data_IF_126209847329
#
_entry.id   IF_126209847329
#
_cell.length_a   1.000
_cell.length_b   1.000
_cell.length_c   1.000
_cell.angle_alpha   90.00
_cell.angle_beta   90.00
_cell.angle_gamma   90.00
#
_symmetry.space_group_name_H-M   'P 1'
#
loop_
_entity.id
_entity.type
_entity.pdbx_description
1 polymer ?
#
# COMPACT_ATOMS: atom_id res chain seq x y z
N UNK A 1 4.53 10.74 -9.24
CA UNK A 1 4.02 12.41 -9.04
C UNK A 1 2.96 12.74 -9.48
N UNK A 2 3.32 12.08 -11.35
CA UNK A 2 2.11 12.41 -12.65
C UNK A 2 0.77 11.32 -11.88
N UNK A 3 1.53 10.23 -11.52
CA UNK A 3 -0.17 9.59 -11.46
C UNK A 3 -1.03 9.49 -10.27
N UNK A 4 -0.23 10.00 -9.45
CA UNK A 4 -1.06 10.48 -8.53
C UNK A 4 -1.97 11.17 -8.97
N UNK A 5 -2.18 12.07 -9.87
CA UNK A 5 -2.79 13.42 -10.65
C UNK A 5 -3.56 13.15 -11.26
N UNK A 6 -3.43 11.66 -11.88
CA UNK A 6 -4.11 11.32 -13.01
C UNK A 6 -5.08 10.40 -12.30
N UNK A 7 -4.76 10.04 -11.28
CA UNK A 7 -5.82 8.77 -10.26
C UNK A 7 -6.76 9.80 -9.61
N UNK A 8 -6.45 11.16 -9.41
CA UNK A 8 -7.17 12.42 -8.72
C UNK A 8 -8.40 12.88 -10.01
N UNK A 9 -8.21 12.86 -10.66
CA UNK A 9 -8.46 13.29 -12.07
C UNK A 9 -9.58 12.65 -12.57
N UNK A 10 -9.11 11.35 -12.62
CA UNK A 10 -10.53 10.06 -13.05
C UNK A 10 -10.91 9.86 -11.72
N UNK A 11 -10.95 9.76 -10.54
CA UNK A 11 -11.59 9.99 -9.41
C UNK A 11 -12.86 11.24 -9.34
N UNK A 12 -12.15 12.14 -9.34
CA UNK A 12 -12.99 13.47 -9.01
C UNK A 12 -13.72 13.21 -10.93
N UNK A 13 -13.58 12.92 -11.90
CA UNK A 13 -14.30 13.06 -13.12
C UNK A 13 -15.59 11.58 -12.65
N UNK A 14 -14.69 10.67 -12.37
CA UNK A 14 -15.71 9.71 -12.02
C UNK A 14 -16.53 10.18 -10.84
N UNK A 15 -16.70 10.65 -9.59
CA UNK A 15 -17.35 11.73 -9.00
C UNK A 15 -18.58 12.41 -9.89
N UNK A 16 -17.85 13.36 -10.21
CA UNK A 16 -18.82 13.85 -10.88
C UNK A 16 -19.83 13.59 -12.14
N UNK A 17 -19.32 12.32 -12.75
CA UNK A 17 -20.53 11.76 -13.71
C UNK A 17 -21.14 11.24 -12.89
N UNK A 18 -21.34 10.15 -11.83
CA UNK A 18 -21.90 9.67 -10.75
C UNK A 18 -22.62 10.81 -10.30
N UNK A 19 -22.57 12.12 -10.13
CA UNK A 19 -23.41 12.65 -9.22
C UNK A 19 -23.84 13.20 -10.43
N UNK A 20 -24.07 13.31 -11.72
CA UNK A 20 -24.55 13.54 -12.70
C UNK A 20 -25.71 12.59 -13.46
N UNK A 21 -25.58 11.56 -13.29
CA UNK A 21 -25.92 10.50 -14.02
C UNK A 21 -27.42 9.96 -12.32
N UNK A 22 -26.75 10.49 -11.51
CA UNK A 22 -28.25 10.39 -10.16
C UNK A 22 -28.56 11.59 -10.18
N UNK A 23 -28.85 13.02 -10.82
CA UNK A 23 -29.30 14.27 -10.32
C UNK A 23 -31.01 14.20 -9.74
N UNK A 24 -31.66 12.99 -10.61
CA UNK A 24 -32.63 13.32 -11.23
C UNK A 24 -33.15 11.90 -10.01
N UNK A 25 -32.36 11.45 -9.20
CA UNK A 25 -33.07 10.08 -8.63
C UNK A 25 -32.81 10.52 -7.04
N UNK A 26 -33.72 10.59 -6.68
CA UNK A 26 -34.31 10.91 -5.52
C UNK A 26 -34.96 10.03 -4.65
N UNK A 27 -34.83 10.01 -2.89
CA UNK A 27 -35.14 9.31 -2.07
C UNK A 27 -35.90 9.18 -1.00
N UNK A 28 -36.72 8.62 -0.58
CA UNK A 28 -36.96 9.02 0.95
C UNK A 28 -36.29 8.10 2.30
N UNK A 29 -35.83 9.20 3.07
CA UNK A 29 -35.16 8.30 4.59
C UNK A 29 -36.20 8.43 5.36
N UNK A 30 -36.27 7.43 5.90
CA UNK A 30 -37.39 7.28 7.53
C UNK A 30 -36.11 6.37 8.57
N UNK A 31 -36.63 8.05 9.45
CA UNK A 31 -35.64 7.60 11.08
C UNK A 31 -36.89 7.07 11.62
N UNK A 32 -38.13 6.49 11.35
CA UNK A 32 -38.89 5.57 12.00
C UNK A 32 -40.30 6.71 12.77
N UNK A 33 -39.63 8.15 12.97
CA UNK A 33 -40.82 8.90 13.60
C UNK A 33 -40.92 10.06 12.65
N UNK A 34 -39.30 10.55 11.77
CA UNK A 34 -39.45 11.48 11.05
C UNK A 34 -39.13 10.83 9.39
N UNK A 35 -39.60 11.39 8.57
CA UNK A 35 -39.19 11.20 7.02
C UNK A 35 -39.03 12.06 6.43
N UNK A 36 -37.50 11.94 5.98
CA UNK A 36 -36.67 12.83 4.73
C UNK A 36 -36.95 13.16 3.56
N UNK A 37 -37.70 13.51 2.61
CA UNK A 37 -38.63 13.44 1.20
C UNK A 37 -37.79 13.78 0.05
N UNK A 38 -37.42 13.24 -0.69
CA UNK A 38 -37.04 13.66 -1.57
C UNK A 38 -35.39 13.82 -1.89
N UNK A 39 -34.71 13.72 -0.46
CA UNK A 39 -33.30 13.36 -1.16
C UNK A 39 -32.45 13.61 -2.26
N UNK A 40 -31.96 13.80 -3.01
CA UNK A 40 -30.69 13.52 -3.67
C UNK A 40 -30.20 12.29 -3.44
N UNK A 41 -30.27 10.91 -4.13
CA UNK A 41 -29.31 9.49 -3.90
C UNK A 41 -27.96 9.53 -3.79
N UNK A 42 -27.59 10.31 -4.66
CA UNK A 42 -26.27 10.51 -4.49
C UNK A 42 -25.45 11.38 -3.36
N UNK A 43 -26.47 11.56 -2.69
CA UNK A 43 -25.91 12.71 -1.80
C UNK A 43 -26.01 12.09 -0.08
N UNK A 44 -27.04 10.70 -0.01
CA UNK A 44 -27.15 9.85 0.94
C UNK A 44 -26.42 9.35 1.01
N UNK A 45 -25.52 8.73 -0.20
CA UNK A 45 -24.50 7.99 -0.62
C UNK A 45 -23.01 8.50 -0.25
N UNK A 46 -22.76 9.52 -0.37
CA UNK A 46 -21.29 10.37 -0.21
C UNK A 46 -21.68 10.52 0.94
N UNK A 47 -22.53 11.30 1.71
CA UNK A 47 -23.21 11.12 3.15
C UNK A 47 -22.75 10.33 4.26
N UNK A 48 -22.87 8.86 3.55
CA UNK A 48 -22.49 7.17 4.47
C UNK A 48 -21.45 7.35 4.30
N UNK A 49 -20.71 7.52 2.63
CA UNK A 49 -19.57 7.04 2.53
C UNK A 49 -18.51 8.06 3.54
N UNK A 50 -18.83 9.37 3.87
CA UNK A 50 -17.79 9.96 4.62
C UNK A 50 -18.28 9.77 6.12
N UNK A 51 -19.22 9.26 6.25
CA UNK A 51 -19.35 8.81 7.58
C UNK A 51 -18.98 7.57 7.87
N UNK A 52 -19.11 6.68 7.26
CA UNK A 52 -17.85 5.80 7.45
C UNK A 52 -16.53 5.90 7.12
N UNK A 53 -15.91 7.01 7.25
CA UNK A 53 -14.60 7.15 7.04
C UNK A 53 -14.16 7.69 7.89
N UNK A 54 -15.25 8.45 8.42
CA UNK A 54 -15.19 9.21 10.19
C UNK A 54 -15.40 7.92 11.17
N UNK A 55 -16.02 7.08 10.76
CA UNK A 55 -15.95 5.95 11.67
C UNK A 55 -14.64 5.20 11.74
N UNK A 56 -14.26 5.18 10.58
CA UNK A 56 -12.58 4.40 10.03
C UNK A 56 -11.37 5.37 11.09
N UNK A 57 -11.86 6.45 11.39
CA UNK A 57 -10.55 7.51 11.66
C UNK A 57 -9.75 6.83 13.06
N UNK A 58 -10.68 6.49 13.97
CA UNK A 58 -9.80 6.06 14.76
C UNK A 58 -9.46 4.50 15.03
N UNK A 59 -9.44 3.78 13.89
CA UNK A 59 -9.03 2.40 14.12
C UNK A 59 -7.55 3.42 13.21
N UNK A 60 -7.66 3.57 12.52
CA UNK A 60 -6.08 3.96 11.18
C UNK A 60 -5.13 5.02 12.13
N UNK A 61 -5.86 5.83 12.81
CA UNK A 61 -5.07 6.25 14.04
C UNK A 61 -4.26 5.28 14.86
N UNK A 62 -5.24 4.58 15.17
CA UNK A 62 -4.33 3.58 16.49
C UNK A 62 -3.79 2.50 15.45
N UNK A 63 -4.02 2.28 14.43
CA UNK A 63 -2.93 1.86 13.23
C UNK A 63 -1.64 2.49 13.10
N UNK A 64 -1.67 3.46 12.72
CA UNK A 64 -0.62 4.43 12.94
C UNK A 64 0.48 4.33 14.14
N UNK A 65 0.02 4.86 14.94
CA UNK A 65 0.20 5.08 16.11
C UNK A 65 1.53 3.53 16.65
N UNK A 66 0.60 2.75 16.62
CA UNK A 66 1.26 1.29 16.40
C UNK A 66 2.59 1.42 16.05
N UNK A 67 2.69 1.47 14.29
CA UNK A 67 3.42 0.96 13.43
C UNK A 67 4.65 2.34 13.84
N UNK A 68 4.50 3.61 14.24
CA UNK A 68 5.62 5.02 14.96
C UNK A 68 5.75 3.93 15.88
N UNK A 69 5.55 3.33 16.97
CA UNK A 69 6.25 2.28 18.19
C UNK A 69 6.96 1.15 17.67
N UNK A 70 6.52 0.70 16.56
CA UNK A 70 7.58 -0.51 16.72
C UNK A 70 8.44 -0.03 15.46
N UNK A 71 8.28 1.22 14.61
CA UNK A 71 9.53 1.40 14.27
C UNK A 71 10.31 2.04 15.17
N UNK A 72 9.82 2.80 16.19
CA UNK A 72 11.51 2.80 17.39
C UNK A 72 11.83 2.16 18.16
N UNK A 73 11.33 0.81 18.32
CA UNK A 73 11.50 -0.72 18.73
C UNK A 73 12.41 -1.54 17.83
N UNK A 74 12.31 -1.26 16.75
CA UNK A 74 13.44 -1.71 15.93
C UNK A 74 14.95 -1.72 16.91
N UNK A 75 16.23 -2.62 17.07
CA UNK A 75 16.95 -2.20 17.66
C UNK A 75 18.06 -1.52 16.85
N UNK A 76 18.69 -0.57 17.07
CA UNK A 76 19.69 -0.65 17.20
C UNK A 76 20.92 -1.38 16.96
N UNK A 77 20.93 -2.36 16.13
CA UNK A 77 22.17 -2.77 15.70
C UNK A 77 22.98 -2.81 14.76
N UNK A 78 23.39 -1.27 14.61
CA UNK A 78 24.09 -1.07 13.58
C UNK A 78 25.33 0.28 14.52
N UNK A 79 26.04 -0.01 16.11
CA UNK A 79 27.41 0.45 16.22
C UNK A 79 28.46 -0.23 15.97
N UNK A 80 29.35 0.46 14.68
CA UNK A 80 30.22 0.85 14.34
C UNK A 80 31.49 -0.57 13.84
N UNK A 81 31.47 -1.03 13.28
CA UNK A 81 32.72 -1.56 12.49
C UNK A 81 32.76 -1.13 11.11
N UNK A 82 33.96 0.21 11.02
CA UNK A 82 34.43 0.82 9.66
C UNK A 82 35.26 -0.10 8.91
N UNK A 83 35.10 -1.64 8.55
CA UNK A 83 36.02 -2.65 7.56
C UNK A 83 34.62 -3.45 6.90
N UNK A 84 33.96 -3.27 6.03
CA UNK A 84 33.40 -4.46 4.98
C UNK A 84 33.04 -3.49 3.64
N UNK A 85 33.74 -2.62 3.56
CA UNK A 85 33.48 -1.75 2.29
C UNK A 85 34.79 -2.24 1.05
N UNK A 86 35.22 -3.63 0.94
CA UNK A 86 35.75 -3.90 0.12
C UNK A 86 35.82 -5.11 -0.78
N UNK A 87 35.00 -6.53 -0.20
CA UNK A 87 34.88 -7.39 -0.71
C UNK A 87 33.55 -7.80 -1.17
N UNK A 88 32.65 -7.04 -1.90
CA UNK A 88 31.47 -7.25 -2.66
C UNK A 88 31.55 -7.10 -3.94
N UNK A 89 32.25 -6.41 -4.96
CA UNK A 89 32.07 -5.89 -6.01
C UNK A 89 32.62 -7.26 -7.45
N UNK A 90 33.31 -8.47 -6.33
CA UNK A 90 34.17 -9.20 -7.15
C UNK A 90 33.82 -10.75 -7.20
N UNK A 91 32.45 -10.80 -7.28
CA UNK A 91 32.12 -12.21 -7.38
C UNK A 91 30.55 -12.27 -8.00
N UNK A 92 29.91 -11.92 -9.17
CA UNK A 92 29.11 -12.18 -10.25
C UNK A 92 29.37 -11.98 -11.77
N UNK A 93 30.17 -13.08 -12.51
CA UNK A 93 30.44 -13.34 -13.59
C UNK A 93 30.60 -14.36 -13.31
N UNK A 94 29.36 -15.10 -14.68
CA UNK A 94 28.65 -16.50 -15.20
C UNK A 94 30.12 -16.75 -15.75
N UNK A 95 30.45 -18.12 -15.69
CA UNK A 95 31.34 -18.77 -16.23
C UNK A 95 31.09 -20.67 -15.99
N UNK A 96 30.30 -20.75 -17.06
CA UNK A 96 30.29 -22.50 -17.56
C UNK A 96 31.42 -23.03 -17.60
N UNK A 97 31.52 -24.33 -17.07
CA UNK A 97 32.96 -25.07 -17.86
C UNK A 97 33.41 -26.47 -16.85
N UNK A 98 32.69 -27.41 -16.94
CA UNK A 98 33.21 -28.58 -17.27
C UNK A 98 34.00 -29.52 -16.84
N UNK A 99 33.66 -30.53 -16.17
CA UNK A 99 34.32 -31.52 -15.15
C UNK A 99 35.62 -31.80 -15.87
N UNK A 100 36.98 -31.64 -15.52
CA UNK A 100 38.30 -32.36 -16.33
C UNK A 100 38.39 -33.49 -14.80
N UNK A 101 38.45 -34.65 -14.77
CA UNK A 101 39.27 -35.47 -13.51
C UNK A 101 40.57 -35.98 -13.82
N UNK A 102 41.61 -34.79 -13.14
CA UNK A 102 42.93 -35.41 -13.69
C UNK A 102 43.26 -37.23 -12.74
N UNK A 103 43.53 -37.99 -14.14
CA UNK A 103 43.75 -38.99 -13.58
C UNK A 103 45.29 -39.10 -13.39
N UNK A 104 45.52 -38.87 -12.31
CA UNK A 104 46.91 -39.18 -12.12
C UNK A 104 47.38 -39.32 -10.14
N UNK A 105 47.04 -40.11 -9.55
CA UNK A 105 47.22 -40.46 -8.06
C UNK A 105 47.43 -41.82 -8.03
N UNK A 106 47.84 -43.04 -8.62
CA UNK A 106 47.82 -44.08 -8.76
C UNK A 106 49.75 -44.05 -8.68
N UNK A 107 49.82 -44.86 -7.55
CA UNK A 107 51.07 -45.38 -7.39
C UNK A 107 51.70 -45.55 -5.88
N UNK A 108 51.16 -46.30 -5.25
CA UNK A 108 51.94 -47.75 -4.59
C UNK A 108 53.43 -47.74 -4.32
N UNK A 109 53.60 -47.11 -3.16
CA UNK A 109 54.24 -47.99 -2.48
C UNK A 109 54.34 -48.54 -1.14
#
# INVERSE_FOLDING_TARGET
MPGRLIGIVIGLGLLVAFISLNLHNVCDISFGFFSLTGIPVFLTILASFALGLIAALPTVFSAWLYAHRLSKQAPHQVASNPESEKTFKKRKKPSSREDHIDEKDFGID
#
